data_IF_884369891767
#
_entry.id   IF_884369891767
#
_cell.length_a   1.000
_cell.length_b   1.000
_cell.length_c   1.000
_cell.angle_alpha   90.00
_cell.angle_beta   90.00
_cell.angle_gamma   90.00
#
_symmetry.space_group_name_H-M   'P 1'
#
loop_
_entity.id
_entity.type
_entity.pdbx_description
1 polymer ?
#
# COMPACT_ATOMS: atom_id res chain seq x y z
N UNK A 1 -47.00 38.00 2.87
CA UNK A 1 -47.12 39.25 2.55
C UNK A 1 -45.59 39.83 1.91
N UNK A 2 -45.56 40.88 1.18
CA UNK A 2 -44.52 41.12 0.58
C UNK A 2 -44.27 42.22 0.96
N UNK A 3 -42.81 42.92 2.04
CA UNK A 3 -42.83 43.67 2.61
C UNK A 3 -42.56 44.99 2.37
N UNK A 4 -42.56 45.88 2.71
CA UNK A 4 -42.98 47.03 1.94
C UNK A 4 -41.72 47.67 2.15
N UNK A 5 -40.52 48.54 0.99
CA UNK A 5 -39.48 48.68 0.77
C UNK A 5 -39.10 50.32 1.41
N UNK A 6 -40.68 51.09 1.57
CA UNK A 6 -40.76 52.39 2.30
C UNK A 6 -39.79 52.55 3.39
N UNK A 7 -39.96 51.19 4.42
CA UNK A 7 -40.00 51.35 5.97
C UNK A 7 -38.27 51.85 6.25
N UNK A 8 -37.69 52.44 6.94
CA UNK A 8 -36.48 52.57 7.43
C UNK A 8 -35.52 51.41 8.18
N UNK A 9 -36.17 50.34 8.53
CA UNK A 9 -35.58 49.50 8.91
C UNK A 9 -35.09 48.32 8.08
N UNK A 10 -36.29 48.67 6.53
CA UNK A 10 -36.36 47.11 6.10
C UNK A 10 -34.63 47.16 5.29
N UNK A 11 -34.01 48.02 5.26
CA UNK A 11 -32.72 47.97 4.99
C UNK A 11 -31.48 47.33 5.64
N UNK A 12 -31.79 47.23 7.00
CA UNK A 12 -30.70 46.22 7.98
C UNK A 12 -31.38 45.29 8.02
N UNK A 13 -32.74 45.04 7.87
CA UNK A 13 -33.34 43.65 7.98
C UNK A 13 -32.86 42.67 7.15
N UNK A 14 -33.17 43.70 5.78
CA UNK A 14 -32.82 42.57 4.60
C UNK A 14 -31.37 41.93 4.31
N UNK A 15 -30.10 43.14 5.44
CA UNK A 15 -29.10 42.77 5.07
C UNK A 15 -28.39 41.99 6.24
N UNK A 16 -29.13 42.08 7.08
CA UNK A 16 -29.31 41.21 8.44
C UNK A 16 -29.35 39.07 7.43
N UNK A 17 -30.48 39.16 7.36
CA UNK A 17 -30.60 38.45 6.85
C UNK A 17 -30.07 37.93 5.73
N UNK A 18 -29.35 38.43 4.87
CA UNK A 18 -28.22 38.18 3.68
C UNK A 18 -27.20 37.91 4.07
N UNK A 19 -26.68 38.37 5.44
CA UNK A 19 -25.27 38.09 5.82
C UNK A 19 -25.50 36.77 7.13
N UNK A 20 -26.52 36.83 7.27
CA UNK A 20 -26.71 35.13 8.23
C UNK A 20 -27.01 34.27 7.01
N UNK A 21 -27.69 34.58 5.82
CA UNK A 21 -27.58 33.38 4.73
C UNK A 21 -25.95 32.89 4.01
N UNK A 22 -25.53 34.41 4.00
CA UNK A 22 -24.03 34.10 3.78
C UNK A 22 -23.26 33.10 4.81
N UNK A 23 -23.15 33.29 6.04
CA UNK A 23 -22.59 32.97 7.42
C UNK A 23 -23.21 31.40 7.14
N UNK A 24 -24.35 30.93 7.18
CA UNK A 24 -24.95 29.67 6.97
C UNK A 24 -24.13 29.07 5.51
N UNK A 25 -23.68 29.57 4.52
CA UNK A 25 -23.41 28.79 3.48
C UNK A 25 -21.68 28.71 3.35
N UNK A 26 -21.04 29.65 4.36
CA UNK A 26 -19.57 29.47 4.76
C UNK A 26 -19.41 28.56 5.70
N UNK A 27 -20.26 28.35 6.73
CA UNK A 27 -20.34 27.23 7.79
C UNK A 27 -20.66 25.99 6.96
N UNK A 28 -21.43 25.77 6.60
CA UNK A 28 -22.10 24.88 5.57
C UNK A 28 -20.70 24.39 4.45
N UNK A 29 -20.20 25.32 3.74
CA UNK A 29 -18.97 24.91 2.85
C UNK A 29 -17.65 24.45 4.23
N UNK A 30 -17.73 24.93 5.15
CA UNK A 30 -16.55 24.83 5.79
C UNK A 30 -16.73 23.50 6.52
N UNK A 31 -17.78 23.24 6.84
CA UNK A 31 -18.20 21.56 7.68
C UNK A 31 -17.98 20.45 6.36
N UNK A 32 -18.99 21.05 4.97
CA UNK A 32 -18.22 19.79 3.33
C UNK A 32 -16.83 19.77 3.18
N UNK A 33 -16.26 21.38 3.44
CA UNK A 33 -14.82 20.93 3.26
C UNK A 33 -13.68 20.29 4.12
N UNK A 34 -14.40 20.40 5.57
CA UNK A 34 -13.66 19.02 6.56
C UNK A 34 -14.43 17.88 6.91
N UNK A 35 -15.50 17.52 6.09
CA UNK A 35 -16.33 16.28 5.86
C UNK A 35 -15.21 15.70 4.99
N UNK A 36 -15.38 16.25 3.59
CA UNK A 36 -14.32 15.98 2.67
C UNK A 36 -12.93 15.33 2.85
N UNK A 37 -12.39 16.34 3.68
CA UNK A 37 -10.66 16.05 3.70
C UNK A 37 -10.67 14.33 4.83
N UNK A 38 -11.93 14.69 5.81
CA UNK A 38 -11.84 13.04 6.93
C UNK A 38 -12.23 12.22 6.05
N UNK A 39 -13.08 12.08 4.76
CA UNK A 39 -13.37 11.01 4.42
C UNK A 39 -12.23 10.24 3.68
N UNK A 40 -11.40 11.48 2.90
CA UNK A 40 -10.44 11.15 1.59
C UNK A 40 -9.09 10.69 2.45
N UNK A 41 -8.31 11.31 4.08
CA UNK A 41 -7.77 11.04 4.72
C UNK A 41 -8.37 9.53 5.37
N UNK A 42 -9.59 9.07 6.04
CA UNK A 42 -9.76 7.53 5.99
C UNK A 42 -9.40 6.49 4.80
N UNK A 43 -10.43 7.10 4.02
CA UNK A 43 -9.86 5.87 2.93
C UNK A 43 -8.46 6.13 1.77
N UNK A 44 -7.62 7.12 2.40
CA UNK A 44 -6.15 6.66 2.48
C UNK A 44 -5.53 6.04 3.37
N UNK A 45 -5.88 5.86 4.36
CA UNK A 45 -5.46 5.40 5.78
C UNK A 45 -5.75 4.00 5.33
N UNK A 46 -7.27 3.76 5.00
CA UNK A 46 -7.63 2.11 4.41
C UNK A 46 -6.80 1.29 3.10
N UNK A 47 -6.76 2.02 2.14
CA UNK A 47 -6.06 2.12 0.90
C UNK A 47 -4.20 1.62 1.44
N UNK A 48 -3.56 2.20 2.45
CA UNK A 48 -2.42 2.12 2.98
C UNK A 48 -2.27 0.82 3.52
N UNK A 49 -3.42 0.56 4.52
CA UNK A 49 -3.67 -0.78 5.43
C UNK A 49 -3.54 -2.32 4.74
N UNK A 50 -5.07 -1.73 3.30
CA UNK A 50 -4.84 -3.34 2.34
C UNK A 50 -4.05 -3.19 1.66
N UNK A 51 -2.95 -1.90 1.22
CA UNK A 51 -1.65 -2.52 0.86
C UNK A 51 -0.83 -2.92 1.66
N UNK A 52 -0.60 -2.64 3.02
CA UNK A 52 0.23 -3.15 3.28
C UNK A 52 0.37 -4.74 3.93
N UNK A 53 -1.19 -4.99 4.17
CA UNK A 53 -1.67 -6.35 4.59
C UNK A 53 -1.39 -7.00 3.20
N UNK A 54 -2.05 -7.22 2.07
CA UNK A 54 -1.57 -7.59 0.75
C UNK A 54 0.19 -7.65 0.68
N UNK A 55 1.03 -6.70 1.08
CA UNK A 55 2.49 -6.94 0.70
C UNK A 55 3.03 -8.17 2.05
N UNK A 56 1.90 -7.92 3.46
CA UNK A 56 2.36 -9.08 4.18
C UNK A 56 1.99 -10.34 3.98
N UNK A 57 0.48 -10.62 3.40
CA UNK A 57 0.21 -11.77 2.47
C UNK A 57 1.11 -12.18 1.62
N UNK A 58 1.69 -11.68 0.57
CA UNK A 58 2.96 -12.10 -0.13
C UNK A 58 4.05 -12.84 1.15
N UNK A 59 4.41 -12.35 1.65
CA UNK A 59 5.41 -12.49 2.53
C UNK A 59 5.43 -13.95 3.56
N UNK A 60 4.02 -13.96 3.94
CA UNK A 60 3.56 -15.34 4.18
C UNK A 60 3.53 -16.11 3.37
N UNK A 61 2.77 -16.01 2.17
CA UNK A 61 2.69 -17.12 0.95
C UNK A 61 3.85 -17.78 1.15
N UNK A 62 5.04 -17.09 0.70
CA UNK A 62 6.50 -17.52 0.60
C UNK A 62 6.93 -18.31 1.83
N UNK A 63 6.78 -17.71 2.76
CA UNK A 63 7.13 -18.43 4.19
C UNK A 63 6.26 -19.92 3.95
N UNK A 64 4.84 -19.97 3.57
CA UNK A 64 4.25 -20.80 3.48
C UNK A 64 4.69 -21.91 2.57
N UNK A 65 4.98 -21.22 1.27
CA UNK A 65 5.94 -22.26 0.79
C UNK A 65 7.03 -23.06 0.98
N UNK A 66 8.07 -22.37 1.60
CA UNK A 66 9.41 -22.62 2.24
C UNK A 66 9.25 -23.75 3.26
N UNK A 67 8.03 -23.55 4.25
CA UNK A 67 7.95 -24.20 5.60
C UNK A 67 6.67 -25.81 5.17
N UNK A 68 5.99 -25.48 4.01
CA UNK A 68 5.71 -26.74 3.44
C UNK A 68 6.45 -28.19 2.93
N UNK A 69 7.40 -27.48 2.75
CA UNK A 69 8.40 -28.70 2.32
C UNK A 69 9.30 -29.29 3.39
N UNK A 70 8.55 -29.20 4.54
CA UNK A 70 9.18 -29.97 5.76
C UNK A 70 8.32 -30.91 6.08
N UNK A 71 8.34 -31.75 6.56
CA UNK A 71 7.49 -33.19 7.32
C UNK A 71 7.47 -32.04 8.43
N UNK A 72 7.82 -31.78 9.67
CA UNK A 72 8.13 -31.11 10.51
C UNK A 72 7.28 -30.64 10.81
N UNK A 73 6.90 -29.60 9.66
CA UNK A 73 5.97 -28.18 9.70
C UNK A 73 4.38 -28.83 9.34
N UNK A 74 4.06 -30.05 9.18
CA UNK A 74 2.99 -30.54 8.89
C UNK A 74 2.28 -30.81 10.46
N UNK A 75 3.44 -31.73 11.39
CA UNK A 75 3.15 -31.80 12.60
C UNK A 75 2.49 -31.20 13.59
N UNK A 76 3.29 -30.11 13.54
CA UNK A 76 3.23 -28.95 14.36
C UNK A 76 1.85 -28.63 15.19
N UNK A 77 1.51 -28.31 16.20
CA UNK A 77 0.26 -27.50 16.29
C UNK A 77 -0.16 -26.15 16.18
N UNK A 78 -1.21 -25.85 15.48
CA UNK A 78 -1.48 -24.78 14.96
C UNK A 78 -1.29 -23.26 15.58
N UNK A 79 -0.90 -23.05 16.79
CA UNK A 79 -0.29 -21.67 17.24
C UNK A 79 1.15 -21.91 16.99
N UNK A 80 1.85 -23.01 17.25
CA UNK A 80 3.46 -23.51 16.19
C UNK A 80 3.33 -22.93 14.86
N UNK A 81 2.70 -23.47 14.25
CA UNK A 81 2.46 -23.51 12.97
C UNK A 81 2.36 -21.57 12.38
N UNK A 82 1.68 -20.94 12.73
CA UNK A 82 0.97 -19.58 12.64
C UNK A 82 2.31 -18.94 13.30
N UNK A 83 3.16 -18.90 14.14
CA UNK A 83 4.50 -18.36 15.18
C UNK A 83 5.31 -18.52 13.84
N UNK A 84 5.38 -19.86 13.11
CA UNK A 84 6.73 -19.88 12.32
C UNK A 84 6.22 -19.60 11.15
N UNK A 85 5.20 -19.37 10.51
CA UNK A 85 4.72 -18.79 9.20
C UNK A 85 5.12 -16.92 9.26
N UNK A 86 4.31 -16.25 10.47
CA UNK A 86 4.82 -14.95 10.91
C UNK A 86 6.39 -15.03 10.71
N UNK A 87 7.16 -15.48 11.83
CA UNK A 87 8.84 -15.46 11.94
C UNK A 87 9.30 -15.77 10.50
N UNK A 88 9.18 -16.50 9.96
CA UNK A 88 9.94 -17.10 8.31
C UNK A 88 9.21 -15.32 7.07
N UNK A 89 7.78 -15.27 7.44
CA UNK A 89 7.48 -13.73 6.63
C UNK A 89 7.95 -12.34 7.04
N UNK A 90 8.25 -12.34 7.97
CA UNK A 90 8.95 -11.49 8.96
C UNK A 90 10.68 -11.69 8.38
N UNK A 91 11.36 -12.81 8.58
CA UNK A 91 12.64 -12.99 8.03
C UNK A 91 12.73 -12.84 6.72
N UNK A 92 11.48 -13.30 5.96
CA UNK A 92 11.92 -13.11 4.40
C UNK A 92 11.93 -11.19 3.96
N UNK A 93 10.94 -10.50 4.87
CA UNK A 93 10.99 -8.95 4.84
C UNK A 93 12.16 -8.76 5.13
N UNK A 94 13.24 -8.79 6.20
CA UNK A 94 14.04 -8.61 6.65
C UNK A 94 15.38 -8.58 5.63
N UNK A 95 15.30 -9.30 4.96
CA UNK A 95 16.27 -10.08 3.83
C UNK A 95 16.06 -9.24 2.74
N UNK A 96 15.03 -9.16 1.99
CA UNK A 96 14.80 -7.68 1.61
C UNK A 96 15.05 -6.53 2.09
N UNK A 97 14.79 -6.08 3.03
CA UNK A 97 15.34 -4.48 3.41
C UNK A 97 16.81 -4.62 4.05
N UNK A 98 17.08 -5.97 4.36
CA UNK A 98 18.76 -5.27 4.32
C UNK A 98 19.39 -5.96 2.96
N UNK A 99 18.62 -6.42 2.09
CA UNK A 99 19.59 -6.41 0.48
C UNK A 99 19.29 -4.68 -0.14
N UNK A 100 17.99 -4.03 0.13
CA UNK A 100 17.76 -2.81 0.16
C UNK A 100 18.47 -1.77 0.64
N UNK A 101 19.04 -2.23 2.19
CA UNK A 101 20.48 -1.51 2.50
C UNK A 101 21.61 -1.05 1.90
N UNK A 102 22.01 -2.40 1.76
CA UNK A 102 23.63 -2.58 0.58
C UNK A 102 23.32 -2.02 -0.54
N UNK A 103 22.25 -1.65 -1.38
CA UNK A 103 21.89 -1.72 -2.31
C UNK A 103 21.85 -0.24 -2.75
N UNK A 104 21.14 0.39 -1.77
CA UNK A 104 21.66 1.97 -1.03
C UNK A 104 23.00 2.35 -1.12
N UNK A 105 23.54 1.75 -0.12
CA UNK A 105 25.11 2.09 -0.07
C UNK A 105 25.84 1.80 -1.14
N UNK A 106 26.03 0.78 -2.03
CA UNK A 106 26.73 0.42 -3.25
C UNK A 106 26.82 1.77 -4.24
N UNK A 107 25.04 2.13 -4.59
CA UNK A 107 24.68 2.89 -5.17
C UNK A 107 25.75 4.21 -5.09
N UNK A 108 25.61 5.02 -3.43
CA UNK A 108 26.10 5.94 -3.00
C UNK A 108 27.35 6.07 -3.14
N UNK A 109 28.33 4.64 -2.94
CA UNK A 109 29.67 4.43 -3.79
C UNK A 109 30.05 4.18 -5.20
N UNK A 110 29.17 4.76 -6.08
CA UNK A 110 29.02 4.94 -7.04
C UNK A 110 29.87 3.07 -7.45
N UNK A 111 29.77 2.10 -7.12
CA UNK A 111 29.74 0.57 -7.76
C UNK A 111 28.47 0.35 -8.69
N UNK A 112 28.77 -0.08 -9.77
CA UNK A 112 27.58 -0.88 -11.21
C UNK A 112 26.87 -1.89 -10.48
N UNK A 113 27.50 -2.76 -9.29
CA UNK A 113 27.10 -3.84 -8.86
C UNK A 113 25.71 -3.61 -8.15
N UNK A 114 25.09 -2.62 -7.45
CA UNK A 114 23.93 -1.86 -7.40
C UNK A 114 22.40 -2.43 -8.27
N UNK A 115 22.95 -2.78 -9.51
CA UNK A 115 22.21 -3.02 -10.68
C UNK A 115 21.73 -4.36 -10.28
N UNK A 116 22.75 -5.44 -10.11
CA UNK A 116 22.80 -6.82 -9.78
C UNK A 116 21.64 -7.30 -8.81
N UNK A 117 21.69 -6.13 -7.45
CA UNK A 117 21.14 -6.21 -6.11
C UNK A 117 19.67 -5.67 -6.46
N UNK A 118 19.80 -4.31 -7.50
CA UNK A 118 18.30 -3.92 -7.34
C UNK A 118 17.15 -4.99 -8.47
N UNK A 119 17.89 -5.67 -9.46
CA UNK A 119 17.32 -6.41 -9.94
C UNK A 119 16.89 -7.79 -8.80
N UNK A 120 17.59 -8.38 -8.20
CA UNK A 120 16.81 -9.53 -7.23
C UNK A 120 16.09 -9.23 -6.47
N UNK A 121 16.29 -7.46 -6.02
CA UNK A 121 15.76 -7.56 -4.98
C UNK A 121 13.91 -6.64 -5.37
N UNK A 122 14.02 -6.44 -6.58
CA UNK A 122 12.68 -6.27 -7.36
C UNK A 122 12.04 -7.27 -7.33
N UNK A 123 12.53 -8.55 -8.08
CA UNK A 123 11.96 -10.12 -7.99
C UNK A 123 11.64 -10.16 -6.71
N UNK A 124 12.25 -10.45 -5.94
CA UNK A 124 11.93 -10.64 -4.65
C UNK A 124 10.52 -9.78 -4.04
N UNK A 125 10.62 -8.95 -3.84
CA UNK A 125 9.16 -8.02 -3.88
C UNK A 125 7.95 -8.19 -4.34
N UNK A 126 8.11 -8.17 -5.98
CA UNK A 126 7.66 -7.67 -6.75
C UNK A 126 6.50 -9.13 -7.36
N UNK A 127 7.73 -10.61 -7.75
CA UNK A 127 6.93 -11.09 -8.26
C UNK A 127 5.88 -12.28 -7.02
N UNK A 128 5.90 -12.29 -5.83
CA UNK A 128 4.97 -13.00 -4.99
C UNK A 128 3.98 -12.15 -5.23
N UNK A 129 3.41 -10.94 -4.93
CA UNK A 129 2.06 -10.12 -5.27
C UNK A 129 1.91 -10.14 -6.33
N UNK A 130 2.62 -10.22 -7.36
CA UNK A 130 2.46 -10.57 -8.88
C UNK A 130 1.13 -11.83 -8.83
N UNK A 131 2.04 -12.87 -8.41
CA UNK A 131 1.66 -14.31 -8.72
C UNK A 131 -0.02 -14.50 -8.28
N UNK A 132 0.49 -14.06 -6.89
CA UNK A 132 -1.13 -13.73 -5.64
C UNK A 132 -1.97 -12.98 -6.84
N UNK A 133 -1.92 -12.30 -7.15
CA UNK A 133 -2.96 -11.12 -8.14
C UNK A 133 -3.58 -11.75 -9.69
N UNK A 134 -2.19 -12.46 -10.27
CA UNK A 134 -2.14 -13.37 -11.11
C UNK A 134 -3.79 -14.58 -10.99
N UNK A 135 -3.26 -15.76 -9.74
CA UNK A 135 -4.03 -16.20 -9.62
C UNK A 135 -5.77 -16.29 -9.09
N UNK A 136 -5.61 -15.06 -8.48
CA UNK A 136 -7.07 -14.67 -7.83
C UNK A 136 -7.61 -14.04 -9.59
N UNK A 137 -7.08 -13.52 -10.03
CA UNK A 137 -7.90 -12.66 -11.42
C UNK A 137 -7.87 -14.12 -12.32
N UNK A 138 -6.87 -15.10 -12.60
CA UNK A 138 -7.32 -15.94 -13.24
C UNK A 138 -8.51 -17.04 -12.81
N UNK A 139 -8.79 -17.78 -11.15
CA UNK A 139 -9.69 -17.88 -10.80
C UNK A 139 -11.00 -17.15 -11.15
N UNK A 140 -11.22 -15.90 -10.92
CA UNK A 140 -12.34 -14.81 -11.28
C UNK A 140 -12.79 -14.70 -12.77
N UNK A 141 -12.00 -14.81 -13.67
CA UNK A 141 -12.34 -14.77 -15.20
C UNK A 141 -12.74 -16.60 -15.69
N UNK A 142 -12.19 -17.26 -14.88
CA UNK A 142 -11.83 -18.92 -14.89
C UNK A 142 -14.25 -19.07 -14.60
N UNK A 143 -13.93 -18.43 -13.78
CA UNK A 143 -15.55 -18.78 -13.27
C UNK A 143 -16.50 -18.14 -13.77
N UNK A 144 -16.40 -17.11 -14.52
CA UNK A 144 -17.31 -16.45 -15.14
C UNK A 144 -17.35 -16.63 -16.14
N UNK A 145 -16.56 -17.53 -17.62
CA UNK A 145 -16.25 -17.53 -18.78
C UNK A 145 -16.67 -16.62 -19.41
N UNK A 146 -15.94 -15.04 -18.98
CA UNK A 146 -16.60 -13.93 -19.18
C UNK A 146 -15.66 -13.41 -20.17
N UNK A 147 -14.68 -13.74 -20.81
CA UNK A 147 -13.41 -13.44 -21.82
C UNK A 147 -13.38 -14.64 -22.61
N UNK A 148 -13.26 -14.16 -24.23
CA UNK A 148 -12.33 -14.99 -24.97
C UNK A 148 -10.66 -15.31 -24.66
N UNK A 149 -10.29 -14.33 -23.64
CA UNK A 149 -8.58 -15.08 -23.50
C UNK A 149 -8.29 -14.71 -22.02
N UNK A 150 -9.01 -15.73 -21.13
CA UNK A 150 -8.89 -15.11 -19.62
C UNK A 150 -6.70 -14.98 -19.15
N UNK A 151 -6.33 -15.72 -19.85
CA UNK A 151 -4.71 -15.85 -19.08
C UNK A 151 -4.19 -14.59 -19.73
N UNK A 152 -4.62 -13.78 -20.70
CA UNK A 152 -4.00 -12.23 -21.14
C UNK A 152 -4.35 -11.42 -19.98
N UNK A 153 -5.41 -11.54 -19.89
CA UNK A 153 -6.13 -10.12 -18.59
C UNK A 153 -5.63 -10.51 -17.47
N UNK A 154 -5.09 -11.89 -16.74
CA UNK A 154 -4.48 -12.38 -15.61
C UNK A 154 -3.08 -11.72 -15.75
N UNK A 155 -2.46 -12.45 -16.64
CA UNK A 155 -0.84 -11.38 -17.09
C UNK A 155 -0.96 -10.32 -16.38
N UNK A 156 -1.72 -9.49 -17.60
CA UNK A 156 -1.93 -7.82 -17.20
C UNK A 156 -2.24 -7.45 -15.89
N UNK A 157 -2.93 -8.60 -15.15
CA UNK A 157 -3.24 -7.73 -13.73
C UNK A 157 -1.92 -7.88 -13.24
N UNK A 158 -1.57 -9.23 -13.57
CA UNK A 158 -0.14 -9.12 -12.57
C UNK A 158 0.69 -8.49 -13.22
N UNK A 159 1.22 -8.23 -14.41
CA UNK A 159 2.20 -6.97 -14.53
C UNK A 159 1.99 -6.24 -13.88
N UNK A 160 0.76 -5.27 -13.84
CA UNK A 160 0.30 -3.68 -13.35
C UNK A 160 0.27 -4.11 -11.86
N UNK A 161 0.35 -5.44 -11.03
CA UNK A 161 0.27 -5.30 -9.32
C UNK A 161 1.78 -5.06 -9.08
N UNK A 162 2.69 -5.84 -9.86
CA UNK A 162 4.39 -5.49 -9.74
C UNK A 162 4.70 -4.27 -9.70
N UNK A 163 3.90 -3.41 -11.09
CA UNK A 163 4.38 -2.29 -11.29
C UNK A 163 3.89 -1.38 -10.56
N UNK A 164 2.94 -1.40 -9.55
CA UNK A 164 2.28 -0.76 -8.19
C UNK A 164 3.17 -0.90 -7.15
N UNK A 165 3.71 -2.15 -7.38
CA UNK A 165 4.20 -2.55 -5.49
C UNK A 165 5.50 -1.97 -5.57
N UNK A 166 6.32 -2.09 -6.75
CA UNK A 166 7.73 -1.32 -7.32
C UNK A 166 7.67 0.49 -6.98
N UNK A 167 6.07 0.71 -7.57
CA UNK A 167 6.13 2.09 -7.56
C UNK A 167 6.00 3.08 -5.74
N UNK A 168 5.31 1.83 -4.75
CA UNK A 168 5.30 2.40 -3.67
C UNK A 168 5.95 2.04 -2.95
N UNK A 169 6.46 1.00 -3.29
CA UNK A 169 7.66 0.49 -1.97
C UNK A 169 9.13 0.85 -2.73
N UNK A 170 9.18 2.03 -3.17
CA UNK A 170 10.31 3.21 -4.00
C UNK A 170 11.82 3.05 -3.64
N UNK A 171 11.89 1.67 -4.43
CA UNK A 171 13.08 0.76 -4.33
C UNK A 171 14.60 1.72 -4.32
N UNK A 172 14.49 2.54 -5.24
CA UNK A 172 15.28 3.15 -5.62
C UNK A 172 15.56 4.27 -4.21
N UNK A 173 14.90 4.22 -3.10
CA UNK A 173 14.61 6.11 -2.41
C UNK A 173 15.24 5.14 -1.20
N UNK A 174 16.09 5.69 -0.51
CA UNK A 174 16.15 5.44 0.96
C UNK A 174 14.76 5.32 2.22
N UNK A 175 13.85 5.30 1.97
CA UNK A 175 12.17 5.17 2.58
C UNK A 175 12.57 3.62 2.76
N UNK A 176 12.38 3.50 4.25
CA UNK A 176 12.49 1.88 5.08
C UNK A 176 10.86 2.23 6.18
N UNK A 177 10.09 1.13 6.30
CA UNK A 177 9.29 1.58 7.33
C UNK A 177 10.49 0.83 8.96
N UNK A 178 10.21 1.58 9.81
CA UNK A 178 10.21 1.95 11.01
C UNK A 178 11.23 0.49 11.38
N UNK A 179 10.16 -0.55 11.37
CA UNK A 179 10.57 -1.90 11.71
C UNK A 179 11.45 -2.30 11.24
N UNK A 180 11.77 -2.49 9.87
CA UNK A 180 13.37 -2.96 9.28
C UNK A 180 14.22 -2.09 9.27
N UNK A 181 14.33 -0.99 10.43
CA UNK A 181 15.53 0.10 9.55
C UNK A 181 16.91 -0.43 10.65
N UNK A 182 16.22 -1.34 11.06
CA UNK A 182 17.80 -1.56 11.74
C UNK A 182 18.22 -2.53 11.04
N UNK A 183 17.86 -3.29 10.08
CA UNK A 183 18.12 -4.13 9.38
C UNK A 183 18.84 -3.42 8.14
N UNK A 184 18.27 -2.35 7.72
CA UNK A 184 18.49 -1.78 6.77
C UNK A 184 19.64 -0.75 7.31
N UNK A 185 19.87 -0.70 8.18
CA UNK A 185 21.26 0.25 8.79
C UNK A 185 22.58 -0.53 8.69
N UNK A 186 21.97 -2.02 8.88
CA UNK A 186 23.29 -3.15 8.81
C UNK A 186 23.74 -3.18 7.24
N UNK A 187 22.44 -3.39 6.77
CA UNK A 187 23.08 -3.41 5.24
C UNK A 187 23.69 -2.75 4.86
N UNK A 188 23.65 -1.16 5.27
CA UNK A 188 24.31 0.03 4.84
C UNK A 188 26.14 0.35 5.44
N UNK A 189 25.88 -0.65 6.67
CA UNK A 189 27.30 -0.68 7.65
C UNK A 189 28.23 -1.64 6.33
N UNK A 190 27.89 -2.85 6.12
CA UNK A 190 28.56 -3.59 6.09
C UNK A 190 29.32 -2.93 4.60
N UNK A 191 28.51 -2.05 3.74
CA UNK A 191 29.09 -1.72 1.94
C UNK A 191 30.09 -0.12 2.66
N UNK A 192 30.08 0.52 3.33
CA UNK A 192 31.08 1.28 3.96
C UNK A 192 32.45 0.97 4.59
#
# INVERSE_FOLDING_TARGET
MIPNPTRPDYYWENQYYLDEEKAEREAREKANKSTAKHTTQWLTLLLKLLFGAFLWTSGLLIAYFILKGSNSFVQLPIWQKVALLIGGAYLFNCVIFFLKGIMVALKLSGRKSWLLLWIINSCLICLPPAILVYLIVENLLISTKATDNPGAWSFSAGVLSAFIVYSKMGLNTSRTPKIFHWIFRMGCRIVR
#
